data_IF_737999028170
#
_entry.id   IF_737999028170
#
_cell.length_a   1.000
_cell.length_b   1.000
_cell.length_c   1.000
_cell.angle_alpha   90.00
_cell.angle_beta   90.00
_cell.angle_gamma   90.00
#
_symmetry.space_group_name_H-M   'P 1'
#
loop_
_entity.id
_entity.type
_entity.pdbx_description
1 polymer ?
#
# COMPACT_ATOMS: atom_id res chain seq x y z
N UNK A 1 0.02 26.98 -27.46
CA UNK A 1 -0.23 25.90 -27.79
C UNK A 1 0.49 24.56 -27.61
N UNK A 2 1.80 24.77 -27.87
CA UNK A 2 2.75 23.87 -27.37
C UNK A 2 2.82 23.49 -26.03
N UNK A 3 2.87 24.16 -25.15
CA UNK A 3 2.68 24.75 -23.72
C UNK A 3 1.82 23.69 -22.93
N UNK A 4 0.63 23.65 -23.44
CA UNK A 4 -0.44 22.48 -23.35
C UNK A 4 -0.09 20.80 -23.50
N UNK A 5 0.20 21.24 -24.71
CA UNK A 5 0.76 19.32 -25.06
C UNK A 5 1.91 18.98 -24.35
N UNK A 6 2.91 19.74 -24.38
CA UNK A 6 4.44 19.05 -23.37
C UNK A 6 3.60 18.98 -21.62
N UNK A 7 2.83 19.87 -21.21
CA UNK A 7 2.22 19.55 -20.12
C UNK A 7 1.62 18.54 -19.71
N UNK A 8 0.55 17.89 -20.84
CA UNK A 8 -0.28 16.98 -21.15
C UNK A 8 0.76 15.64 -21.26
N UNK A 9 1.73 15.51 -21.79
CA UNK A 9 2.92 14.50 -22.06
C UNK A 9 3.30 14.08 -20.55
N UNK A 10 3.50 14.88 -19.86
CA UNK A 10 4.67 14.88 -18.51
C UNK A 10 3.45 14.36 -17.95
N UNK A 11 2.01 15.00 -17.24
CA UNK A 11 1.24 14.60 -16.53
C UNK A 11 1.34 12.50 -16.69
N UNK A 12 1.22 12.53 -18.35
CA UNK A 12 0.94 11.23 -18.29
C UNK A 12 2.03 9.99 -17.90
N UNK A 13 2.86 10.52 -18.39
CA UNK A 13 4.72 9.81 -17.75
C UNK A 13 4.62 9.81 -16.14
N UNK A 14 4.30 10.95 -15.49
CA UNK A 14 4.25 10.79 -14.21
C UNK A 14 2.96 10.02 -13.47
N UNK A 15 2.15 9.62 -13.88
CA UNK A 15 1.17 9.10 -13.70
C UNK A 15 1.49 7.13 -13.96
N UNK A 16 2.28 7.03 -15.17
CA UNK A 16 1.74 5.73 -15.47
C UNK A 16 3.16 5.50 -14.57
N UNK A 17 4.34 5.83 -14.32
CA UNK A 17 5.45 5.60 -13.69
C UNK A 17 5.43 4.88 -12.42
N UNK A 18 4.97 6.11 -11.35
CA UNK A 18 4.59 5.54 -9.66
C UNK A 18 3.65 4.29 -9.34
N UNK A 19 2.47 4.27 -10.68
CA UNK A 19 1.97 3.00 -10.48
C UNK A 19 2.13 1.89 -10.92
N UNK A 20 3.24 1.79 -11.84
CA UNK A 20 3.73 0.76 -12.66
C UNK A 20 4.96 0.02 -11.21
N UNK A 21 5.85 0.82 -10.39
CA UNK A 21 6.36 0.66 -9.33
C UNK A 21 5.93 0.05 -7.90
N UNK A 22 4.56 1.05 -8.06
CA UNK A 22 4.06 0.57 -6.63
C UNK A 22 3.53 -1.02 -6.66
N UNK A 23 3.06 -1.35 -8.02
CA UNK A 23 2.75 -3.02 -7.92
C UNK A 23 3.53 -4.05 -8.05
N UNK A 24 5.21 -3.48 -8.03
CA UNK A 24 6.01 -4.56 -7.81
C UNK A 24 7.13 -4.88 -6.90
N UNK A 25 6.75 -4.11 -5.68
CA UNK A 25 6.86 -4.69 -4.44
C UNK A 25 6.37 -3.78 -3.28
N UNK A 26 6.88 -4.02 -1.81
CA UNK A 26 6.04 -2.95 -0.96
C UNK A 26 6.21 -1.97 -1.21
N UNK A 27 5.11 -0.75 -0.76
CA UNK A 27 5.71 0.21 -0.45
C UNK A 27 6.60 0.66 0.39
N UNK A 28 7.13 1.78 -0.10
CA UNK A 28 8.14 2.56 0.27
C UNK A 28 8.03 2.74 2.18
N UNK A 29 8.60 2.81 3.22
CA UNK A 29 8.60 2.84 3.88
C UNK A 29 8.53 4.46 4.27
N UNK A 30 7.54 4.72 5.53
CA UNK A 30 7.45 6.08 5.72
C UNK A 30 8.41 6.99 6.76
N UNK A 31 8.00 8.18 6.37
CA UNK A 31 9.51 8.55 7.25
C UNK A 31 9.26 8.85 8.54
N UNK A 32 8.17 8.32 9.36
CA UNK A 32 7.62 8.63 10.58
C UNK A 32 7.75 7.11 11.37
N UNK A 33 8.29 6.97 12.27
CA UNK A 33 7.96 5.69 13.37
C UNK A 33 6.69 5.19 13.04
N UNK A 34 6.96 4.01 12.23
CA UNK A 34 5.68 3.55 11.80
C UNK A 34 5.26 1.83 11.89
N UNK A 35 4.44 1.32 12.00
CA UNK A 35 4.61 0.19 12.15
C UNK A 35 3.29 -1.05 11.55
N UNK A 36 4.13 -2.50 11.13
CA UNK A 36 2.96 -3.18 10.04
C UNK A 36 1.35 -3.14 10.99
N UNK A 37 0.63 -2.67 10.33
CA UNK A 37 -1.03 -3.42 10.81
C UNK A 37 -1.89 -4.10 10.40
N UNK A 38 -1.82 -5.74 9.84
CA UNK A 38 -2.50 -6.28 9.26
C UNK A 38 -3.82 -6.66 9.85
N UNK A 39 -5.05 -6.57 8.57
CA UNK A 39 -6.33 -7.11 9.05
C UNK A 39 -7.19 -6.01 8.90
N UNK A 40 -6.46 -4.60 8.14
CA UNK A 40 -7.62 -3.23 8.04
C UNK A 40 -7.35 -3.09 6.87
N UNK A 41 -6.71 -3.19 5.77
CA UNK A 41 -6.68 -2.65 4.74
C UNK A 41 -7.67 -2.87 3.41
N UNK A 42 -8.53 -2.10 2.93
CA UNK A 42 -8.98 -2.15 2.02
C UNK A 42 -8.68 -3.26 0.54
N UNK A 43 -9.41 -3.65 0.44
CA UNK A 43 -8.55 -4.86 -0.94
C UNK A 43 -8.50 -3.60 -1.82
N UNK A 44 -7.04 -3.96 -2.47
CA UNK A 44 -5.99 -3.34 -3.36
C UNK A 44 -5.43 -2.19 -2.72
N UNK A 45 -5.66 -2.27 -1.37
CA UNK A 45 -5.09 -0.93 -0.82
C UNK A 45 -3.66 -1.13 0.21
N UNK A 46 -3.18 -2.43 0.61
CA UNK A 46 -2.55 -2.88 1.04
C UNK A 46 -1.08 -2.58 0.76
N UNK A 47 0.15 -2.29 1.84
CA UNK A 47 1.53 -2.06 1.47
C UNK A 47 2.09 -2.99 1.30
N UNK A 48 1.44 -4.30 1.67
CA UNK A 48 2.43 -5.55 1.79
C UNK A 48 1.63 -6.51 2.15
N UNK A 49 1.86 -7.74 2.01
CA UNK A 49 1.07 -9.02 2.84
C UNK A 49 2.76 -10.08 3.13
N UNK A 50 2.29 -11.07 4.42
CA UNK A 50 3.04 -12.05 4.50
C UNK A 50 3.06 -13.58 4.10
N UNK A 51 2.13 -13.52 3.14
CA UNK A 51 1.89 -14.60 2.01
C UNK A 51 1.95 -14.13 0.62
N UNK A 52 3.02 -15.39 -0.03
CA UNK A 52 3.78 -14.77 -1.57
C UNK A 52 2.21 -14.45 -2.71
N UNK A 53 0.95 -14.58 -2.30
CA UNK A 53 -0.20 -14.90 -3.07
C UNK A 53 -0.24 -12.90 -3.18
N UNK A 54 -0.09 -12.21 -1.95
CA UNK A 54 -0.46 -10.83 -1.76
C UNK A 54 0.43 -9.82 -1.16
N UNK A 55 1.94 -10.42 -1.63
CA UNK A 55 3.31 -10.17 -1.34
C UNK A 55 3.83 -8.51 -1.78
N UNK A 56 3.00 -7.95 -2.76
CA UNK A 56 3.63 -6.61 -3.10
C UNK A 56 2.44 -5.42 -3.08
N UNK A 57 2.76 -4.19 -2.90
CA UNK A 57 1.76 -3.38 -2.51
C UNK A 57 0.40 -3.58 -3.24
N UNK A 58 -0.49 -3.23 -3.06
CA UNK A 58 -2.07 -3.05 -3.86
C UNK A 58 -2.01 -4.63 -4.56
N UNK A 59 -2.09 -5.22 -4.04
CA UNK A 59 -2.24 -6.54 -4.54
C UNK A 59 -3.48 -7.67 -3.56
N UNK A 60 -3.84 -7.29 -2.61
CA UNK A 60 -4.44 -7.79 -1.73
C UNK A 60 -6.30 -7.48 -2.17
N UNK A 61 -6.95 -8.62 -2.26
CA UNK A 61 -7.98 -9.09 -2.87
C UNK A 61 -9.47 -9.05 -1.92
N UNK A 62 -8.83 -9.05 -1.02
CA UNK A 62 -9.94 -9.01 0.23
C UNK A 62 -9.71 -7.59 1.18
N UNK A 63 -11.22 -6.93 1.55
CA UNK A 63 -11.23 -6.08 2.60
C UNK A 63 -11.19 -6.55 3.78
N UNK A 64 -10.23 -6.06 4.35
CA UNK A 64 -9.71 -6.54 5.62
C UNK A 64 -8.50 -8.21 5.95
N UNK A 65 -8.05 -8.31 4.78
CA UNK A 65 -7.57 -9.73 4.66
C UNK A 65 -6.10 -9.54 5.81
N UNK A 66 -6.64 -10.37 6.39
CA UNK A 66 -5.38 -11.23 8.02
C UNK A 66 -4.06 -11.17 7.68
N UNK A 67 -3.59 -11.35 6.37
CA UNK A 67 -2.18 -11.35 6.08
C UNK A 67 -1.68 -10.37 5.28
N UNK A 68 -2.82 -9.49 5.10
CA UNK A 68 -2.07 -7.50 4.39
C UNK A 68 -2.15 -6.95 5.16
N UNK A 69 -1.01 -6.09 5.14
CA UNK A 69 -0.87 -4.65 6.07
C UNK A 69 -0.71 -3.55 5.35
N UNK A 70 -0.94 -2.80 6.27
CA UNK A 70 -0.32 -1.38 6.18
C UNK A 70 0.29 -0.64 7.06
N UNK A 71 1.09 0.48 6.89
CA UNK A 71 1.95 0.83 7.33
C UNK A 71 1.10 2.02 8.59
N UNK A 72 0.77 1.70 9.80
CA UNK A 72 0.29 3.24 10.62
C UNK A 72 1.48 3.77 11.72
N UNK A 73 1.01 4.78 12.23
CA UNK A 73 2.00 5.76 13.37
C UNK A 73 1.97 4.05 14.29
N UNK A 74 3.27 4.17 15.04
CA UNK A 74 3.19 3.31 15.75
C UNK A 74 2.90 3.43 17.36
N UNK A 75 2.05 2.62 17.58
CA UNK A 75 1.07 2.54 18.47
C UNK A 75 -0.20 2.69 18.14
N UNK A 76 -0.61 2.83 16.66
CA UNK A 76 -1.94 2.88 16.28
C UNK A 76 -2.67 1.80 15.99
N UNK A 77 -1.84 0.53 15.75
CA UNK A 77 -2.65 -0.50 15.18
C UNK A 77 -3.50 -1.50 16.64
N UNK A 78 -2.92 -0.95 17.75
CA UNK A 78 -3.55 -1.91 18.99
C UNK A 78 -4.92 -1.03 18.73
N UNK A 79 -5.27 -0.08 18.51
CA UNK A 79 -6.45 1.14 18.46
C UNK A 79 -7.48 1.12 17.35
N UNK A 80 -7.25 -0.03 16.47
CA UNK A 80 -7.94 -0.28 15.19
C UNK A 80 -8.74 -1.70 15.81
N UNK A 81 -10.19 -1.57 16.02
CA UNK A 81 -10.83 -2.88 15.43
C UNK A 81 -10.31 -4.14 15.50
N UNK A 82 -10.15 -4.30 13.71
CA UNK A 82 -9.41 -5.15 13.47
C UNK A 82 -7.67 -5.40 13.29
N UNK A 83 -7.23 -4.35 13.87
CA UNK A 83 -5.52 -4.35 13.74
C UNK A 83 -5.07 -5.31 14.35
N UNK A 84 -4.19 -5.81 13.50
CA UNK A 84 -2.92 -7.25 14.37
C UNK A 84 -1.75 -6.08 14.21
N UNK A 85 -0.81 -6.82 15.34
CA UNK A 85 0.50 -6.39 14.67
C UNK A 85 0.97 -7.59 14.12
N UNK A 86 0.08 -8.95 13.74
CA UNK A 86 0.74 -10.45 13.24
C UNK A 86 0.11 -10.26 12.48
N UNK A 87 0.10 -11.23 11.59
CA UNK A 87 -0.56 -11.93 10.60
C UNK A 87 -1.27 -13.12 11.18
N UNK A 88 -2.98 -13.28 10.85
CA UNK A 88 -3.62 -13.82 11.64
C UNK A 88 -3.69 -15.16 10.52
N UNK A 89 -3.47 -15.84 9.65
CA UNK A 89 -4.29 -16.55 8.66
C UNK A 89 -4.04 -17.79 9.08
#
# INVERSE_FOLDING_TARGET
>A
MNKRLLIASALTAAIAGPAIVAAQGPAPEPQFQAEKCYGIARAGQNDCASTGNNSCAGTSRLDGDPNAWIYVPEGYCSRIVSGSLEPRA
#
